data_IF_819019030361
#
_entry.id   IF_819019030361
#
_cell.length_a   1.000
_cell.length_b   1.000
_cell.length_c   1.000
_cell.angle_alpha   90.00
_cell.angle_beta   90.00
_cell.angle_gamma   90.00
#
_symmetry.space_group_name_H-M   'P 1'
#
loop_
_entity.id
_entity.type
_entity.pdbx_description
1 polymer ?
#
# COMPACT_ATOMS: atom_id res chain seq x y z
N UNK A 1 -13.23 11.46 14.75
CA UNK A 1 -12.46 10.09 14.20
C UNK A 1 -11.90 9.40 15.34
N UNK A 2 -11.33 7.99 15.49
CA UNK A 2 -10.18 7.99 16.33
C UNK A 2 -9.19 7.16 15.48
N UNK A 3 -7.93 7.47 15.42
CA UNK A 3 -7.04 6.90 14.76
C UNK A 3 -6.05 6.34 15.08
N UNK A 4 -5.88 5.14 14.86
CA UNK A 4 -4.60 3.87 15.43
C UNK A 4 -3.76 3.73 14.47
N UNK A 5 -2.42 3.79 14.65
CA UNK A 5 -1.28 3.15 14.13
C UNK A 5 -0.38 2.03 14.52
N UNK A 6 -0.16 0.83 13.57
CA UNK A 6 0.76 0.08 13.98
C UNK A 6 1.35 -0.56 12.71
N UNK A 7 3.18 -0.43 13.15
CA UNK A 7 4.06 -1.12 12.58
C UNK A 7 4.09 -2.57 12.30
N UNK A 8 3.99 -3.40 11.62
CA UNK A 8 4.07 -4.74 10.83
C UNK A 8 4.87 -5.05 10.05
N UNK A 9 5.61 -6.13 9.76
CA UNK A 9 6.75 -6.48 9.07
C UNK A 9 6.21 -7.89 8.31
N UNK A 10 6.27 -7.83 6.77
CA UNK A 10 5.73 -8.25 5.61
C UNK A 10 7.08 -9.08 5.25
N UNK A 11 7.71 -10.66 5.44
CA UNK A 11 8.32 -11.15 4.76
C UNK A 11 7.91 -11.66 3.31
N UNK A 12 8.61 -11.31 2.07
CA UNK A 12 8.01 -12.09 0.59
C UNK A 12 8.72 -13.21 1.06
N UNK A 13 7.47 -14.06 0.12
CA UNK A 13 7.73 -15.41 -0.23
C UNK A 13 9.12 -15.52 -0.61
N UNK A 14 9.26 -15.00 -1.83
CA UNK A 14 10.22 -14.67 -3.02
C UNK A 14 11.20 -13.36 -3.03
N UNK A 15 12.21 -13.39 -2.28
CA UNK A 15 13.48 -12.22 -2.11
C UNK A 15 12.93 -11.71 -3.46
N UNK A 16 13.09 -9.92 -3.53
CA UNK A 16 13.44 -9.57 -4.82
C UNK A 16 14.73 -8.56 -5.10
N UNK A 17 15.48 -9.21 -5.81
CA UNK A 17 16.81 -8.36 -6.61
C UNK A 17 16.36 -7.54 -7.73
N UNK A 18 16.66 -6.36 -7.24
CA UNK A 18 16.98 -5.34 -8.45
C UNK A 18 18.10 -4.20 -8.40
N UNK A 19 18.12 -3.34 -9.29
CA UNK A 19 19.66 -2.78 -9.40
C UNK A 19 20.05 -1.82 -8.14
N UNK A 20 19.59 -1.64 -7.10
CA UNK A 20 19.35 -1.21 -5.79
C UNK A 20 19.45 -2.27 -4.75
N UNK A 21 19.76 -3.25 -5.00
CA UNK A 21 19.64 -4.37 -4.17
C UNK A 21 18.65 -5.61 -3.99
N UNK A 22 18.74 -5.89 -2.51
CA UNK A 22 18.12 -7.42 -2.27
C UNK A 22 16.96 -6.71 -1.35
N UNK A 23 15.53 -7.13 -1.87
CA UNK A 23 14.59 -7.10 -0.59
C UNK A 23 13.73 -8.03 -0.18
N UNK A 24 14.64 -8.71 0.75
CA UNK A 24 13.36 -9.95 1.08
C UNK A 24 11.91 -9.30 2.65
N UNK A 25 12.28 -8.68 3.48
CA UNK A 25 11.01 -7.99 4.48
C UNK A 25 10.83 -6.55 3.90
N UNK A 26 9.81 -6.22 4.81
CA UNK A 26 9.37 -4.71 4.34
C UNK A 26 8.75 -3.80 5.62
N UNK A 27 8.95 -3.17 6.64
CA UNK A 27 8.08 -3.12 7.90
C UNK A 27 6.89 -2.01 7.46
N UNK A 28 5.90 -1.92 7.61
CA UNK A 28 4.74 -1.45 6.77
C UNK A 28 4.20 -1.14 7.90
N UNK A 29 3.27 0.40 7.61
CA UNK A 29 2.30 0.49 8.92
C UNK A 29 0.85 0.74 8.37
N UNK A 30 -0.11 0.08 9.41
CA UNK A 30 -1.50 0.52 9.45
C UNK A 30 -1.61 1.65 9.81
N UNK A 31 -3.29 2.01 9.28
CA UNK A 31 -3.50 2.52 9.62
C UNK A 31 -5.15 2.63 9.94
N UNK A 32 -5.45 2.45 11.58
CA UNK A 32 -7.37 2.36 11.68
C UNK A 32 -7.77 3.96 11.88
N UNK A 33 -9.09 4.23 10.98
CA UNK A 33 -9.81 4.81 11.57
C UNK A 33 -11.19 4.75 11.51
N UNK A 34 -11.28 4.73 12.71
CA UNK A 34 -12.77 4.40 13.62
C UNK A 34 -13.56 5.12 13.55
N UNK A 35 -14.95 5.34 13.42
CA UNK A 35 -16.11 6.12 13.64
C UNK A 35 -17.35 5.41 13.43
N UNK A 36 -18.46 5.96 14.18
CA UNK A 36 -20.12 4.78 13.97
C UNK A 36 -19.66 3.71 14.38
N UNK A 37 -18.54 3.34 15.10
CA UNK A 37 -18.32 1.69 15.30
C UNK A 37 -17.94 1.06 13.96
N UNK A 38 -17.71 1.53 13.36
CA UNK A 38 -17.09 0.84 11.74
C UNK A 38 -15.51 1.35 11.82
N UNK A 39 -14.92 0.30 11.59
CA UNK A 39 -13.42 0.46 11.26
C UNK A 39 -12.88 0.43 9.67
N UNK A 40 -12.42 1.47 9.64
CA UNK A 40 -11.53 1.40 8.05
C UNK A 40 -9.82 0.91 8.36
N UNK A 41 -9.57 0.45 7.27
CA UNK A 41 -8.08 -0.02 7.22
C UNK A 41 -7.39 0.30 6.49
N UNK A 42 -6.34 1.48 6.22
CA UNK A 42 -5.11 1.69 5.26
C UNK A 42 -3.55 1.40 5.41
N UNK A 43 -2.66 1.00 4.61
CA UNK A 43 -1.78 0.80 4.51
C UNK A 43 -0.69 1.71 3.95
N UNK A 44 0.65 1.89 4.53
CA UNK A 44 1.89 2.65 3.96
C UNK A 44 2.95 1.75 4.10
N UNK A 45 3.55 1.39 2.65
CA UNK A 45 4.92 0.97 2.76
C UNK A 45 6.08 1.91 2.60
N UNK A 46 7.03 2.19 2.78
CA UNK A 46 8.02 2.60 2.63
C UNK A 46 8.23 2.46 1.30
N UNK A 47 9.26 3.37 0.44
CA UNK A 47 9.23 3.49 -0.61
C UNK A 47 10.38 4.48 -1.14
N UNK A 48 10.92 4.48 -2.34
CA UNK A 48 11.96 5.21 -2.62
C UNK A 48 11.54 5.89 -4.39
N UNK A 49 11.82 7.07 -4.44
CA UNK A 49 11.43 6.97 -6.17
C UNK A 49 12.74 8.50 -6.43
N UNK A 50 14.15 7.63 -7.26
CA UNK A 50 15.25 9.44 -6.91
C UNK A 50 15.36 9.51 -6.15
N UNK A 51 15.45 10.59 -5.41
CA UNK A 51 15.85 11.10 -4.15
C UNK A 51 15.62 11.46 -3.39
N UNK A 52 13.65 11.22 -3.54
CA UNK A 52 12.98 11.01 -2.38
C UNK A 52 12.75 9.47 -2.03
N UNK A 53 12.96 9.59 -0.45
CA UNK A 53 12.61 8.33 0.61
C UNK A 53 11.75 8.52 1.28
N UNK A 54 10.84 7.53 1.70
CA UNK A 54 9.85 7.93 2.27
C UNK A 54 10.07 6.35 3.36
N UNK A 55 10.90 6.78 4.32
CA UNK A 55 10.80 5.30 5.46
C UNK A 55 9.64 4.99 6.20
N UNK A 56 10.41 3.94 6.91
CA UNK A 56 9.17 3.57 8.03
C UNK A 56 8.52 4.58 9.13
N UNK A 57 10.58 4.81 9.73
CA UNK A 57 10.24 6.16 10.79
C UNK A 57 9.88 7.19 10.05
N UNK A 58 9.74 8.18 8.70
CA UNK A 58 9.79 9.32 8.71
C UNK A 58 7.97 9.17 8.03
N UNK A 59 7.31 7.79 7.59
CA UNK A 59 6.11 7.48 7.51
C UNK A 59 5.57 7.69 9.21
N UNK A 60 5.68 7.23 9.77
CA UNK A 60 5.57 6.92 10.86
C UNK A 60 5.55 8.42 11.77
N UNK A 61 6.92 9.13 12.21
CA UNK A 61 6.72 10.41 12.58
C UNK A 61 5.80 11.44 11.90
N UNK A 62 5.41 11.90 10.46
CA UNK A 62 4.46 12.08 9.57
C UNK A 62 3.12 11.77 10.43
N UNK A 63 2.49 10.73 10.53
CA UNK A 63 1.14 10.27 10.91
C UNK A 63 0.88 10.70 12.06
N UNK A 64 2.44 10.77 13.09
CA UNK A 64 2.27 11.48 14.63
C UNK A 64 1.76 13.29 14.53
N UNK A 65 2.00 13.48 13.70
CA UNK A 65 2.19 14.58 13.27
C UNK A 65 0.86 15.36 13.02
N UNK A 66 0.32 14.52 12.17
CA UNK A 66 -1.03 14.91 11.15
C UNK A 66 -2.50 14.20 12.42
N UNK A 67 -2.41 13.06 12.97
CA UNK A 67 -2.87 12.65 13.42
C UNK A 67 -3.94 13.54 14.20
N UNK A 68 -3.80 14.48 15.18
CA UNK A 68 -4.14 15.46 16.37
C UNK A 68 -4.79 16.42 15.25
N UNK A 69 -4.44 16.94 14.42
CA UNK A 69 -5.53 17.65 13.14
C UNK A 69 -6.29 16.74 12.38
N UNK A 70 -6.09 15.64 11.86
CA UNK A 70 -7.40 14.78 11.29
C UNK A 70 -8.32 14.08 11.31
N UNK A 71 -8.16 13.71 13.19
CA UNK A 71 -8.79 13.49 14.00
C UNK A 71 -10.13 14.06 14.16
N UNK A 72 -9.70 15.44 14.22
CA UNK A 72 -11.14 16.36 14.08
C UNK A 72 -11.84 16.20 13.12
N UNK A 73 -11.76 15.75 11.75
CA UNK A 73 -12.82 15.44 10.51
C UNK A 73 -13.57 14.36 11.00
N UNK A 74 -15.02 14.63 10.40
CA UNK A 74 -15.71 13.19 10.46
C UNK A 74 -15.08 12.40 9.15
N UNK A 75 -15.19 11.31 8.89
CA UNK A 75 -14.72 10.49 7.89
C UNK A 75 -15.15 10.63 6.36
N UNK A 76 -16.60 11.30 6.55
CA UNK A 76 -17.05 11.86 5.32
C UNK A 76 -16.89 13.18 4.99
N UNK A 77 -15.67 13.72 5.71
CA UNK A 77 -15.36 15.26 5.16
C UNK A 77 -13.74 14.89 4.15
N UNK A 78 -13.57 13.13 3.25
CA UNK A 78 -12.88 12.81 2.80
C UNK A 78 -12.01 14.02 1.88
N UNK A 79 -12.64 14.76 0.98
CA UNK A 79 -12.24 15.24 0.37
C UNK A 79 -11.25 16.79 0.78
N UNK A 80 -11.58 17.20 2.02
CA UNK A 80 -11.14 18.14 3.13
C UNK A 80 -10.12 17.72 3.78
N UNK A 81 -10.35 16.58 4.07
CA UNK A 81 -8.99 16.01 4.56
C UNK A 81 -7.74 15.33 3.76
N UNK A 82 -8.32 15.46 2.47
CA UNK A 82 -6.98 15.33 0.90
C UNK A 82 -6.65 16.75 0.70
N UNK A 83 -7.50 17.84 0.60
CA UNK A 83 -6.93 18.83 0.46
C UNK A 83 -5.77 19.48 1.31
N UNK A 84 -6.05 18.66 2.90
CA UNK A 84 -5.35 19.33 3.88
C UNK A 84 -4.27 18.73 3.80
N UNK A 85 -4.11 17.37 3.39
CA UNK A 85 -2.91 16.63 3.23
C UNK A 85 -1.92 17.22 2.32
N UNK A 86 -2.51 17.88 1.22
CA UNK A 86 -2.11 17.92 -0.13
C UNK A 86 -1.32 19.55 0.00
N UNK A 87 -2.09 20.08 1.15
CA UNK A 87 -1.69 21.99 1.50
C UNK A 87 -0.20 21.68 2.26
N UNK A 88 -0.69 20.71 3.35
CA UNK A 88 0.64 20.63 4.01
C UNK A 88 1.76 19.77 3.65
N UNK A 89 1.97 19.51 2.15
CA UNK A 89 2.89 18.40 1.29
C UNK A 89 3.27 17.42 2.05
N UNK A 90 2.16 16.38 2.10
CA UNK A 90 2.17 15.17 3.38
C UNK A 90 2.94 13.94 2.10
N UNK A 91 3.96 13.64 2.90
CA UNK A 91 4.51 12.33 1.83
C UNK A 91 3.31 11.35 1.12
N UNK A 92 3.65 10.77 0.06
CA UNK A 92 2.55 10.34 -0.28
C UNK A 92 2.22 9.00 -0.29
N UNK A 93 3.03 7.97 0.43
CA UNK A 93 2.67 6.86 1.27
C UNK A 93 1.47 6.98 2.80
N UNK A 94 1.71 8.63 3.21
CA UNK A 94 0.56 8.52 4.48
C UNK A 94 -0.40 8.87 3.74
N UNK A 95 -0.65 9.94 2.92
CA UNK A 95 -2.05 10.66 1.86
C UNK A 95 -2.49 9.12 1.50
N UNK A 96 -2.14 7.98 1.30
CA UNK A 96 -2.50 6.80 0.54
C UNK A 96 -3.28 6.10 1.33
N UNK A 97 -2.30 6.02 2.58
CA UNK A 97 -2.34 5.06 3.79
C UNK A 97 -4.26 5.51 4.31
N UNK A 98 -3.93 7.09 4.92
CA UNK A 98 -5.01 7.87 5.29
C UNK A 98 -6.10 7.75 3.93
N UNK A 99 -6.24 7.66 2.82
CA UNK A 99 -7.38 8.29 2.16
C UNK A 99 -7.37 6.39 1.75
N UNK A 100 -7.14 5.07 1.55
CA UNK A 100 -7.60 3.93 1.85
C UNK A 100 -8.29 3.94 3.02
N UNK A 101 -7.97 4.06 4.00
CA UNK A 101 -8.60 3.87 5.43
C UNK A 101 -9.75 4.58 5.41
N UNK A 102 -10.06 5.70 4.53
CA UNK A 102 -11.49 6.32 4.66
C UNK A 102 -12.65 5.96 3.93
N UNK A 103 -11.99 5.16 2.66
CA UNK A 103 -11.97 4.36 1.21
C UNK A 103 -12.95 3.14 1.99
N UNK A 104 -12.45 2.28 2.89
CA UNK A 104 -12.68 1.07 3.48
C UNK A 104 -13.66 1.59 4.97
N UNK A 105 -13.60 2.24 5.30
CA UNK A 105 -14.50 2.83 6.47
C UNK A 105 -15.71 3.24 5.53
N UNK A 106 -16.12 3.75 4.24
CA UNK A 106 -16.91 4.48 3.57
C UNK A 106 -17.53 3.22 2.65
N UNK A 107 -17.13 2.22 2.55
CA UNK A 107 -17.77 1.30 1.85
C UNK A 107 -18.14 0.24 2.77
N UNK A 108 -17.30 0.15 3.52
CA UNK A 108 -18.41 -0.93 4.96
C UNK A 108 -19.36 -0.05 5.67
N UNK A 109 -19.33 1.46 5.31
CA UNK A 109 -20.75 2.00 6.40
C UNK A 109 -22.04 2.23 5.20
N UNK A 110 -21.56 2.11 4.10
CA UNK A 110 -22.75 2.16 2.97
C UNK A 110 -23.11 0.38 2.82
N UNK A 111 -22.81 -0.44 3.21
CA UNK A 111 -22.02 -1.83 3.19
C UNK A 111 -22.19 -2.02 1.78
N UNK A 112 -21.34 -1.62 0.99
CA UNK A 112 -21.03 -1.64 -0.46
C UNK A 112 -19.46 -2.01 -0.63
N UNK A 113 -19.08 -2.86 -1.65
CA UNK A 113 -17.46 -3.52 -1.74
C UNK A 113 -17.18 -1.70 -2.65
N UNK A 114 -15.69 -1.55 -2.74
CA UNK A 114 -15.51 -0.04 -3.42
C UNK A 114 -15.78 -0.40 -5.04
N UNK A 115 -15.30 -1.81 -5.56
CA UNK A 115 -15.83 -1.42 -7.50
C UNK A 115 -16.85 -1.39 -7.81
N UNK A 116 -18.11 -1.54 -6.37
CA UNK A 116 -19.46 -1.49 -6.69
C UNK A 116 -19.64 0.46 -6.75
N UNK A 117 -19.20 0.44 -5.34
CA UNK A 117 -19.42 1.77 -4.78
C UNK A 117 -18.98 2.76 -6.30
N UNK A 118 -17.55 2.50 -7.12
CA UNK A 118 -17.21 3.25 -8.14
C UNK A 118 -18.28 2.88 -9.16
N UNK A 119 -18.62 1.96 -9.30
CA UNK A 119 -19.41 1.67 -10.64
C UNK A 119 -18.45 0.75 -11.66
N UNK A 120 -17.77 0.22 -11.34
CA UNK A 120 -16.43 -0.56 -11.65
C UNK A 120 -16.65 -2.34 -12.07
N UNK A 121 -16.53 -2.40 -13.78
CA UNK A 121 -16.37 -4.01 -13.90
C UNK A 121 -15.25 -4.58 -13.54
N UNK A 122 -15.68 -5.14 -12.17
CA UNK A 122 -14.36 -6.13 -12.02
C UNK A 122 -14.23 -7.56 -12.64
N UNK A 123 -15.04 -7.57 -13.63
CA UNK A 123 -14.52 -8.45 -15.20
C UNK A 123 -13.94 -7.43 -15.84
N UNK A 124 -13.42 -6.67 -15.90
CA UNK A 124 -12.05 -6.19 -16.82
C UNK A 124 -10.75 -5.90 -16.05
N UNK A 125 -10.55 -6.63 -14.73
CA UNK A 125 -9.91 -6.13 -13.95
C UNK A 125 -8.44 -7.51 -15.22
N UNK A 126 -7.25 -6.47 -15.11
CA UNK A 126 -6.28 -7.35 -16.14
C UNK A 126 -5.79 -8.15 -15.03
N UNK A 127 -4.60 -9.18 -15.81
CA UNK A 127 -3.95 -10.30 -14.93
C UNK A 127 -2.84 -9.52 -14.52
N UNK A 128 -2.47 -9.55 -13.39
CA UNK A 128 -1.22 -9.12 -12.57
C UNK A 128 -0.12 -10.14 -13.46
N UNK A 129 1.06 -9.08 -13.03
CA UNK A 129 2.10 -9.75 -13.45
C UNK A 129 3.51 -10.18 -12.27
N UNK A 130 3.89 -11.06 -11.95
CA UNK A 130 4.85 -11.37 -10.88
C UNK A 130 6.25 -11.48 -11.40
N UNK A 131 7.13 -10.56 -11.03
CA UNK A 131 8.55 -10.09 -11.13
C UNK A 131 9.39 -11.23 -10.72
N UNK A 132 9.93 -11.39 -11.77
CA UNK A 132 11.29 -12.27 -11.53
C UNK A 132 12.60 -10.89 -11.64
N UNK A 133 13.09 -11.06 -10.62
CA UNK A 133 14.10 -9.86 -10.03
C UNK A 133 15.55 -10.34 -10.99
N UNK A 134 16.46 -9.72 -10.75
CA UNK A 134 17.67 -10.33 -11.63
C UNK A 134 18.39 -11.03 -10.71
N UNK A 135 18.90 -12.23 -11.54
CA UNK A 135 19.34 -13.25 -11.04
C UNK A 135 20.54 -13.82 -12.56
N UNK A 136 21.14 -15.20 -12.06
CA UNK A 136 21.53 -15.93 -13.47
C UNK A 136 20.46 -16.32 -14.15
N UNK A 137 20.73 -17.05 -15.75
CA UNK A 137 19.30 -17.78 -15.68
C UNK A 137 19.08 -19.15 -15.51
N UNK A 138 19.56 -19.77 -14.55
CA UNK A 138 19.33 -20.91 -13.93
C UNK A 138 18.74 -20.62 -13.21
N UNK A 139 19.29 -18.97 -11.99
CA UNK A 139 18.09 -18.60 -10.89
C UNK A 139 16.78 -18.22 -11.26
N UNK A 140 16.81 -17.49 -12.50
CA UNK A 140 15.59 -17.02 -13.14
C UNK A 140 14.61 -17.73 -13.93
N UNK A 141 14.99 -19.19 -14.11
CA UNK A 141 14.60 -20.11 -14.37
C UNK A 141 13.28 -21.37 -12.95
N UNK A 142 14.34 -21.32 -12.59
CA UNK A 142 14.16 -21.33 -10.87
C UNK A 142 12.71 -20.94 -10.25
N UNK A 143 13.37 -19.44 -10.20
CA UNK A 143 12.06 -18.60 -9.92
C UNK A 143 10.66 -18.67 -10.68
N UNK A 144 11.21 -18.55 -11.80
CA UNK A 144 10.36 -18.90 -12.53
C UNK A 144 8.66 -19.95 -12.26
N UNK A 145 9.47 -21.02 -12.16
CA UNK A 145 9.03 -22.45 -11.41
C UNK A 145 8.44 -22.10 -10.12
N UNK A 146 9.40 -21.61 -9.23
CA UNK A 146 8.42 -21.62 -7.81
C UNK A 146 7.31 -20.50 -7.94
N UNK A 147 7.25 -19.48 -9.02
CA UNK A 147 6.23 -18.92 -9.13
C UNK A 147 4.36 -19.53 -9.85
N UNK A 148 4.81 -20.27 -10.44
CA UNK A 148 3.97 -21.12 -11.63
C UNK A 148 3.65 -21.83 -10.60
N UNK A 149 4.38 -23.09 -9.70
CA UNK A 149 3.91 -23.64 -8.83
C UNK A 149 3.23 -23.35 -7.22
N UNK A 150 3.33 -21.82 -7.23
CA UNK A 150 2.56 -21.26 -6.04
C UNK A 150 1.24 -20.79 -6.75
N UNK A 151 1.10 -19.97 -7.55
CA UNK A 151 -0.11 -19.42 -8.31
C UNK A 151 -0.18 -19.77 -9.77
N UNK A 152 -1.57 -19.24 -10.07
CA UNK A 152 -1.62 -19.48 -12.17
C UNK A 152 -1.11 -17.70 -12.11
N UNK A 153 0.04 -17.48 -12.93
CA UNK A 153 0.78 -16.81 -13.54
C UNK A 153 0.59 -16.80 -15.12
N UNK A 154 -0.27 -15.45 -15.22
CA UNK A 154 -0.01 -14.72 -16.78
C UNK A 154 1.04 -13.89 -17.24
N UNK A 155 0.73 -13.25 -16.50
CA UNK A 155 2.39 -12.53 -16.88
C UNK A 155 3.27 -12.44 -16.17
N UNK A 156 5.21 -12.60 -16.60
CA UNK A 156 5.91 -12.22 -15.95
C UNK A 156 6.65 -10.98 -16.42
N UNK A 157 6.86 -10.32 -15.25
CA UNK A 157 7.63 -9.04 -15.61
C UNK A 157 9.29 -9.35 -15.17
N UNK A 158 10.37 -9.89 -16.51
CA UNK A 158 11.18 -9.70 -16.02
C UNK A 158 12.39 -8.26 -15.86
N UNK A 159 13.48 -8.58 -14.82
CA UNK A 159 14.44 -7.47 -14.55
C UNK A 159 15.96 -7.43 -14.74
N UNK A 160 15.91 -6.83 -15.73
CA UNK A 160 17.62 -7.35 -16.23
C UNK A 160 18.56 -6.31 -16.06
N UNK A 161 20.22 -7.04 -15.72
CA UNK A 161 20.81 -6.11 -15.27
C UNK A 161 22.46 -6.78 -14.77
N UNK A 162 22.91 -6.55 -14.39
CA UNK A 162 24.30 -6.52 -13.97
C UNK A 162 24.64 -6.46 -12.44
#
# INVERSE_FOLDING_TARGET
MQINVQTFTVNKRFPLTISRGTTAQTTNIWVQITAEEITGWGEASPFGVGNHRQSTERIQETLQQIIPIIKSFSPWQRQEIEALLKQMQIPSAVKAAVDIALHDWLGKRVNLPLWQLWGLNKNAIVPISVTIGINSPAGAKARTRDWLEFMDVQLLKVKLGS
#
